data_IF_472060940457
#
_entry.id   IF_472060940457
#
_cell.length_a   1.000
_cell.length_b   1.000
_cell.length_c   1.000
_cell.angle_alpha   90.00
_cell.angle_beta   90.00
_cell.angle_gamma   90.00
#
_symmetry.space_group_name_H-M   'P 1'
#
loop_
_entity.id
_entity.type
_entity.pdbx_description
1 polymer ?
#
# COMPACT_ATOMS: atom_id res chain seq x y z
N UNK A 1 -9.23 4.35 20.04
CA UNK A 1 -8.52 3.32 18.67
C UNK A 1 -8.24 4.00 17.78
N UNK A 2 -7.26 3.75 17.28
CA UNK A 2 -6.36 4.46 16.39
C UNK A 2 -7.45 4.71 14.91
N UNK A 3 -7.23 5.70 14.04
CA UNK A 3 -7.84 4.98 12.70
C UNK A 3 -7.15 4.37 12.19
N UNK A 4 -6.21 3.96 11.93
CA UNK A 4 -5.32 3.07 11.05
C UNK A 4 -5.07 2.44 12.06
N UNK A 5 -5.31 1.05 11.76
CA UNK A 5 -5.21 -0.33 13.14
C UNK A 5 -4.40 -1.18 12.04
N UNK A 6 -4.21 -1.08 10.93
CA UNK A 6 -2.91 -1.96 9.86
C UNK A 6 -2.94 -1.37 9.08
N UNK A 7 -1.66 -1.33 8.24
CA UNK A 7 -1.24 -1.08 7.06
C UNK A 7 -1.05 -2.08 6.52
N UNK A 8 -1.47 -2.29 5.14
CA UNK A 8 -1.58 -3.75 4.43
C UNK A 8 -0.52 -3.06 2.91
N UNK A 9 0.24 -3.86 2.63
CA UNK A 9 1.30 -4.06 0.92
C UNK A 9 1.55 -4.98 0.78
N UNK A 10 1.78 -5.04 -0.54
CA UNK A 10 2.64 -5.61 -1.23
C UNK A 10 4.02 -6.43 -1.51
N UNK A 11 4.40 -5.53 -1.12
CA UNK A 11 5.85 -5.43 -0.89
C UNK A 11 6.85 -4.90 -1.89
N UNK A 12 6.29 -4.19 -3.18
CA UNK A 12 7.42 -4.42 -4.18
C UNK A 12 7.85 -2.47 -4.04
N UNK A 13 9.13 -2.09 -4.60
CA UNK A 13 9.39 -0.86 -4.70
C UNK A 13 8.66 -0.13 -4.35
N UNK A 14 9.16 1.35 -4.34
CA UNK A 14 8.36 2.60 -4.10
C UNK A 14 6.69 3.17 -3.19
N UNK A 15 5.60 2.67 -3.68
CA UNK A 15 4.69 3.08 -3.17
C UNK A 15 4.15 2.52 -1.87
N UNK A 16 4.32 0.57 -2.23
CA UNK A 16 4.45 -0.23 -1.25
C UNK A 16 5.51 -0.18 -0.05
N UNK A 17 6.64 -0.27 -0.51
CA UNK A 17 8.04 0.01 -0.05
C UNK A 17 7.47 1.35 1.66
N UNK A 18 6.93 1.95 1.18
CA UNK A 18 7.20 3.45 1.83
C UNK A 18 5.75 3.16 2.68
N UNK A 19 4.84 2.98 2.37
CA UNK A 19 3.75 2.08 3.37
C UNK A 19 4.42 1.16 4.32
N UNK A 20 4.80 0.19 4.35
CA UNK A 20 6.22 -0.43 4.81
C UNK A 20 6.92 -0.31 6.06
N UNK A 21 7.71 0.89 5.96
CA UNK A 21 8.45 1.59 6.64
C UNK A 21 7.49 2.43 7.11
N UNK A 22 6.66 2.98 6.59
CA UNK A 22 5.96 4.34 7.60
C UNK A 22 5.51 3.57 8.67
N UNK A 23 4.72 2.54 8.44
CA UNK A 23 4.80 1.45 9.52
C UNK A 23 4.91 1.16 10.64
N UNK A 24 5.84 0.55 9.82
CA UNK A 24 7.27 0.53 11.02
C UNK A 24 7.15 1.79 11.78
N UNK A 25 7.84 3.06 10.95
CA UNK A 25 8.31 3.76 11.92
C UNK A 25 7.07 4.40 13.10
N UNK A 26 5.92 4.45 12.87
CA UNK A 26 5.08 4.91 13.30
C UNK A 26 4.32 3.48 14.39
N UNK A 27 4.91 2.67 14.08
CA UNK A 27 4.65 1.56 15.40
C UNK A 27 3.01 0.99 14.59
N UNK A 28 2.60 1.33 13.56
CA UNK A 28 1.74 0.70 13.33
C UNK A 28 2.02 -0.53 13.05
N UNK A 29 0.36 -1.76 13.06
CA UNK A 29 0.82 -3.07 12.71
C UNK A 29 0.88 -2.93 11.04
N UNK A 30 1.71 -3.79 10.49
CA UNK A 30 2.11 -4.55 9.10
C UNK A 30 1.40 -5.11 8.82
N UNK A 31 0.85 -5.72 7.23
CA UNK A 31 0.46 -7.08 7.13
C UNK A 31 0.44 -7.15 5.37
N UNK A 32 -0.02 -8.14 4.47
CA UNK A 32 0.14 -8.04 3.33
C UNK A 32 0.44 -9.23 2.81
N UNK A 33 -0.24 -9.36 1.55
CA UNK A 33 0.44 -10.47 0.50
C UNK A 33 1.87 -10.11 -0.20
N UNK A 34 2.39 -11.06 -0.34
CA UNK A 34 3.56 -10.80 -1.61
C UNK A 34 3.57 -11.96 -2.33
N UNK A 35 4.46 -12.10 -3.46
CA UNK A 35 4.17 -13.13 -4.49
C UNK A 35 5.22 -14.41 -3.62
N UNK A 36 4.64 -15.70 -3.79
CA UNK A 36 5.67 -16.70 -3.45
C UNK A 36 6.72 -16.62 -3.12
N UNK A 37 7.81 -16.84 -2.32
CA UNK A 37 9.06 -16.98 -2.21
C UNK A 37 9.77 -15.34 -1.79
N UNK A 38 8.91 -13.92 -1.83
CA UNK A 38 9.38 -12.84 -0.98
C UNK A 38 9.55 -12.08 -2.19
N UNK A 39 9.33 -12.30 -3.90
CA UNK A 39 9.68 -11.75 -4.49
C UNK A 39 9.28 -9.83 -4.85
N UNK A 40 10.10 -8.77 -5.29
CA UNK A 40 10.10 -7.79 -5.76
C UNK A 40 11.55 -7.22 -6.58
N UNK A 41 10.97 -6.22 -7.14
CA UNK A 41 12.27 -6.09 -8.17
C UNK A 41 13.41 -5.63 -7.72
N UNK A 42 13.55 -5.68 -6.18
CA UNK A 42 14.92 -4.85 -5.66
C UNK A 42 15.61 -6.75 -4.86
N UNK A 43 14.25 -7.50 -4.56
CA UNK A 43 14.68 -9.01 -4.02
C UNK A 43 14.13 -10.00 -4.87
N UNK A 44 14.65 -10.22 -6.17
CA UNK A 44 14.78 -11.60 -7.44
C UNK A 44 14.71 -12.82 -6.45
N UNK A 45 15.27 -12.86 -5.32
CA UNK A 45 15.55 -14.33 -4.81
C UNK A 45 14.67 -14.52 -3.80
N UNK A 46 13.97 -15.82 -3.53
CA UNK A 46 13.89 -16.04 -1.93
C UNK A 46 14.66 -16.55 -1.29
N UNK A 47 14.65 -16.10 -0.09
CA UNK A 47 13.43 -15.47 0.53
C UNK A 47 13.31 -14.18 0.90
N UNK A 48 14.42 -13.12 0.19
CA UNK A 48 14.70 -12.31 0.65
C UNK A 48 13.99 -10.98 0.87
N UNK A 49 12.91 -10.59 0.68
CA UNK A 49 11.93 -9.80 1.07
C UNK A 49 11.14 -10.25 2.54
N UNK A 50 10.93 -11.53 2.47
CA UNK A 50 9.94 -11.87 3.76
C UNK A 50 11.30 -12.05 5.00
N UNK A 51 12.65 -12.04 4.82
CA UNK A 51 13.42 -11.91 5.75
C UNK A 51 13.60 -10.55 5.87
N UNK A 52 13.78 -9.89 5.59
CA UNK A 52 13.58 -8.47 5.77
C UNK A 52 12.24 -7.39 6.05
N UNK A 53 11.07 -8.16 5.76
CA UNK A 53 9.38 -8.25 6.49
C UNK A 53 8.81 -8.58 6.61
N UNK A 54 9.54 -9.58 7.65
CA UNK A 54 8.69 -10.80 8.34
C UNK A 54 6.86 -10.79 8.73
N UNK A 55 6.42 -9.45 8.25
CA UNK A 55 5.37 -9.20 8.82
C UNK A 55 4.49 -9.57 7.67
N UNK A 56 4.79 -9.89 6.24
CA UNK A 56 4.18 -10.24 5.40
C UNK A 56 3.72 -11.85 5.07
N UNK A 57 3.03 -11.95 4.21
CA UNK A 57 2.69 -13.46 4.36
C UNK A 57 2.46 -13.91 2.70
N UNK A 58 3.19 -14.64 1.89
CA UNK A 58 3.28 -15.19 0.18
C UNK A 58 2.16 -15.92 0.08
N UNK A 59 2.03 -15.42 -0.94
CA UNK A 59 0.50 -16.17 -1.70
C UNK A 59 1.18 -17.43 -2.28
N UNK A 60 0.36 -18.60 -2.56
CA UNK A 60 0.84 -19.78 -3.41
C UNK A 60 1.16 -19.41 -4.92
N UNK A 61 0.61 -18.41 -5.00
CA UNK A 61 1.20 -17.82 -7.07
C UNK A 61 2.27 -17.29 -7.07
N UNK A 62 3.36 -17.33 -7.47
CA UNK A 62 4.83 -16.60 -8.10
C UNK A 62 4.41 -15.47 -8.41
N UNK A 63 3.53 -15.17 -9.37
CA UNK A 63 2.73 -14.28 -9.86
C UNK A 63 2.61 -13.06 -9.53
N UNK A 64 2.81 -12.03 -9.75
CA UNK A 64 2.21 -10.70 -9.01
C UNK A 64 0.67 -10.71 -8.72
N UNK A 65 0.13 -11.01 -9.72
CA UNK A 65 -1.51 -10.74 -9.53
C UNK A 65 -2.61 -10.94 -8.51
N UNK A 66 -2.34 -12.33 -8.43
CA UNK A 66 -2.71 -13.07 -6.94
C UNK A 66 -2.36 -11.49 -5.65
N UNK A 67 -1.42 -11.37 -5.12
CA UNK A 67 -0.63 -10.29 -4.56
C UNK A 67 -1.76 -9.17 -4.30
N UNK A 68 -2.13 -8.88 -5.50
CA UNK A 68 -2.61 -7.62 -5.32
C UNK A 68 -4.20 -8.13 -5.11
N UNK A 69 -4.77 -9.04 -5.58
CA UNK A 69 -6.24 -9.57 -6.12
C UNK A 69 -6.93 -9.26 -4.16
N UNK A 70 -5.50 -10.28 -3.81
CA UNK A 70 -5.73 -10.53 -2.02
C UNK A 70 -5.53 -9.71 -1.18
N UNK A 71 -4.42 -8.59 -1.42
CA UNK A 71 -4.68 -7.42 -0.86
C UNK A 71 -5.89 -6.30 -0.68
N UNK A 72 -6.35 -6.40 -1.96
CA UNK A 72 -7.79 -5.65 -2.24
C UNK A 72 -9.19 -6.47 -1.47
N UNK A 73 -9.19 -8.02 -1.42
CA UNK A 73 -9.65 -8.25 -0.80
C UNK A 73 -9.88 -8.55 0.73
N UNK A 74 -8.85 -9.02 1.23
CA UNK A 74 -8.54 -8.41 2.97
C UNK A 74 -8.33 -7.29 3.49
N UNK A 75 -8.79 -5.81 2.78
CA UNK A 75 -8.43 -4.83 3.36
C UNK A 75 -10.02 -4.12 3.41
N UNK A 76 -10.21 -3.41 4.46
CA UNK A 76 -11.05 -2.39 4.64
C UNK A 76 -11.52 -1.35 4.07
N UNK A 77 -10.32 -0.50 3.79
CA UNK A 77 -10.44 0.43 2.68
C UNK A 77 -8.71 0.64 2.02
N UNK A 78 -8.98 1.58 0.87
CA UNK A 78 -7.40 1.08 -0.41
C UNK A 78 -7.96 2.53 -0.50
N UNK A 79 -5.95 2.63 -0.04
CA UNK A 79 -5.22 4.28 -0.82
C UNK A 79 -4.49 3.91 -1.57
N UNK A 80 -5.15 4.75 -2.80
CA UNK A 80 -3.92 4.78 -4.42
C UNK A 80 -3.33 5.69 -4.31
N UNK A 81 -1.89 5.63 -4.32
CA UNK A 81 -1.20 7.12 -4.96
C UNK A 81 -0.68 6.31 -5.68
N UNK A 82 -0.82 7.31 -6.86
CA UNK A 82 -0.95 7.65 -8.61
C UNK A 82 -0.57 8.73 -8.65
N UNK A 83 0.48 9.13 -9.43
CA UNK A 83 0.54 10.64 -9.66
C UNK A 83 0.48 10.69 -11.21
N UNK A 84 0.12 11.82 -11.73
CA UNK A 84 -0.04 11.96 -13.10
C UNK A 84 0.70 11.67 -14.11
N UNK A 85 -0.08 11.05 -15.12
CA UNK A 85 1.21 10.48 -16.44
C UNK A 85 1.61 9.37 -16.10
N UNK A 86 1.83 8.38 -14.98
CA UNK A 86 2.08 7.27 -14.80
C UNK A 86 1.90 5.86 -15.15
N UNK A 87 2.12 5.19 -15.67
CA UNK A 87 1.92 3.90 -15.80
C UNK A 87 2.33 2.95 -15.12
N UNK A 88 0.87 2.19 -14.54
CA UNK A 88 1.55 1.10 -14.05
C UNK A 88 0.72 -0.17 -13.53
N UNK A 89 0.55 -1.10 -13.89
CA UNK A 89 -1.01 -2.15 -14.90
C UNK A 89 -0.89 -2.67 -13.21
N UNK A 90 0.34 -2.68 -12.16
CA UNK A 90 -0.63 -3.70 -10.84
C UNK A 90 -1.16 -2.33 -10.01
N UNK A 91 -0.98 -1.36 -10.34
CA UNK A 91 -1.94 -0.29 -9.43
C UNK A 91 -3.22 0.05 -9.74
N UNK A 92 -3.24 0.12 -11.34
CA UNK A 92 -5.33 -0.10 -12.26
C UNK A 92 -5.76 -1.63 -11.48
N UNK A 93 -5.04 -2.88 -11.92
CA UNK A 93 -5.69 -3.90 -11.26
C UNK A 93 -5.78 -3.96 -10.30
N UNK A 94 -5.55 -2.95 -9.21
CA UNK A 94 -5.59 -3.00 -7.71
C UNK A 94 -6.99 -2.03 -7.69
N UNK A 95 -6.88 -1.42 -8.42
CA UNK A 95 -7.86 -0.20 -8.27
C UNK A 95 -9.49 -0.91 -8.77
N UNK A 96 -9.17 -1.68 -9.96
CA UNK A 96 -10.64 -2.10 -10.48
C UNK A 96 -10.54 -3.28 -9.74
N UNK A 97 -10.40 -4.02 -9.28
CA UNK A 97 -10.81 -5.03 -8.03
C UNK A 97 -11.27 -4.49 -6.89
N UNK A 98 -10.59 -3.45 -6.02
CA UNK A 98 -11.23 -2.62 -4.83
C UNK A 98 -12.45 -1.91 -5.49
N UNK A 99 -12.83 -1.71 -6.28
CA UNK A 99 -14.07 -1.34 -7.16
C UNK A 99 -14.93 -1.86 -7.79
N UNK A 100 -14.60 -3.06 -8.07
CA UNK A 100 -15.23 -4.59 -8.11
C UNK A 100 -16.24 -5.19 -6.67
N UNK A 101 -15.13 -4.94 -5.61
CA UNK A 101 -15.84 -5.67 -4.31
C UNK A 101 -15.99 -4.16 -3.60
N UNK A 102 -16.14 -2.92 -4.42
CA UNK A 102 -17.16 -1.75 -3.31
C UNK A 102 -16.43 -1.78 -1.94
N UNK A 103 -15.19 -1.32 -2.55
CA UNK A 103 -14.21 -1.27 -1.23
C UNK A 103 -14.35 0.62 -0.84
N UNK A 104 -14.28 1.05 0.18
CA UNK A 104 -13.90 2.37 0.09
C UNK A 104 -12.48 3.06 -0.09
N UNK A 105 -12.31 3.40 -1.21
CA UNK A 105 -11.38 3.61 -2.07
C UNK A 105 -11.10 5.32 -2.29
N UNK A 106 -9.52 5.60 -2.24
CA UNK A 106 -9.38 7.14 -2.73
C UNK A 106 -8.14 6.66 -3.16
N UNK A 107 -8.06 8.32 -4.30
CA UNK A 107 -6.76 7.89 -5.02
C UNK A 107 -6.20 9.24 -5.44
N UNK A 108 -5.25 9.63 -4.83
CA UNK A 108 -4.23 10.56 -4.35
C UNK A 108 -3.10 10.43 -5.87
N UNK A 109 -3.09 11.58 -5.95
CA UNK A 109 -1.91 12.63 -7.30
C UNK A 109 -0.49 12.82 -6.39
N UNK A 110 -0.98 13.47 -5.02
CA UNK A 110 0.35 14.32 -4.84
C UNK A 110 0.05 15.20 -3.04
N UNK A 111 0.69 15.54 -2.45
CA UNK A 111 0.51 16.13 -1.68
C UNK A 111 -0.72 16.66 -1.38
N UNK A 112 -1.11 17.51 -2.51
CA UNK A 112 -2.18 18.41 -2.67
C UNK A 112 -3.41 17.62 -2.06
N UNK A 113 -3.76 16.11 -2.15
CA UNK A 113 -4.31 15.13 -1.46
C UNK A 113 -4.49 15.16 -0.18
N UNK A 114 -3.92 15.52 0.57
CA UNK A 114 -3.78 15.27 2.13
C UNK A 114 -4.72 15.53 2.82
N UNK A 115 -4.99 16.74 2.81
CA UNK A 115 -6.91 17.61 3.24
C UNK A 115 -7.79 16.64 2.77
N UNK A 116 -7.64 16.13 1.30
CA UNK A 116 -9.10 15.33 1.17
C UNK A 116 -8.97 13.56 1.96
N UNK A 117 -7.34 13.12 1.73
CA UNK A 117 -7.03 11.43 2.46
C UNK A 117 -7.70 11.95 3.69
N UNK A 118 -7.26 13.05 4.31
CA UNK A 118 -7.69 13.06 6.22
C UNK A 118 -9.67 12.58 6.50
N UNK A 119 -9.95 13.97 5.14
CA UNK A 119 -11.55 13.64 5.29
C UNK A 119 -11.70 12.41 5.07
N UNK A 120 -11.33 12.01 3.97
CA UNK A 120 -11.94 10.46 3.72
C UNK A 120 -11.78 9.54 4.91
N UNK A 121 -10.64 9.56 5.54
CA UNK A 121 -10.30 8.55 6.74
C UNK A 121 -11.24 9.00 8.11
N UNK A 122 -11.49 9.99 8.53
CA UNK A 122 -12.37 10.69 9.52
C UNK A 122 -13.83 9.92 8.95
N UNK A 123 -13.85 10.09 7.69
CA UNK A 123 -15.26 9.43 7.39
C UNK A 123 -15.45 7.74 7.13
N UNK A 124 -14.45 7.18 8.38
CA UNK A 124 -14.48 5.59 7.64
C UNK A 124 -14.73 5.11 9.41
N UNK A 125 -14.81 4.15 10.22
CA UNK A 125 -14.37 3.78 11.08
C UNK A 125 -12.92 3.69 11.81
N UNK A 126 -12.78 3.61 13.04
CA UNK A 126 -11.33 2.84 13.67
C UNK A 126 -10.85 1.80 13.44
N UNK A 127 -9.64 1.57 13.64
CA UNK A 127 -8.75 0.54 13.13
C UNK A 127 -8.59 -0.23 11.79
N UNK A 128 -8.96 0.66 10.71
CA UNK A 128 -9.22 0.28 9.74
C UNK A 128 -7.96 -0.84 8.80
N UNK A 129 -8.02 -1.72 8.55
CA UNK A 129 -6.93 -1.80 7.46
C UNK A 129 -7.09 -1.66 6.30
N UNK A 130 -6.11 -0.86 6.30
CA UNK A 130 -5.61 0.51 5.11
C UNK A 130 -4.65 -0.29 3.84
N UNK A 131 -5.26 -0.72 3.16
CA UNK A 131 -3.96 -1.23 1.61
C UNK A 131 -3.49 0.00 1.39
N UNK A 132 -2.05 -0.07 1.23
CA UNK A 132 -2.02 1.23 0.73
C UNK A 132 -0.89 1.11 -0.81
N UNK A 133 -1.41 1.18 -2.05
CA UNK A 133 -0.75 0.78 -2.84
C UNK A 133 -0.56 1.99 -4.26
N UNK A 134 0.16 1.72 -5.13
CA UNK A 134 1.13 2.93 -6.50
C UNK A 134 2.14 2.23 -7.14
N UNK A 135 2.72 2.46 -7.91
CA UNK A 135 3.64 2.01 -8.96
C UNK A 135 4.92 2.06 -7.94
N UNK A 136 5.73 1.05 -8.61
CA UNK A 136 7.03 0.35 -7.90
C UNK A 136 7.63 1.91 -8.25
N UNK A 137 8.92 1.64 -7.61
CA UNK A 137 9.87 3.01 -8.52
C UNK A 137 10.75 2.77 -9.39
N UNK A 138 10.59 1.49 -10.46
CA UNK A 138 10.85 1.43 -11.78
C UNK A 138 9.71 2.26 -12.77
N UNK A 139 8.61 2.50 -11.80
CA UNK A 139 7.60 2.83 -13.03
C UNK A 139 7.47 4.56 -12.20
N UNK A 140 7.81 5.11 -11.68
CA UNK A 140 7.44 5.95 -10.68
C UNK A 140 8.67 6.98 -10.27
N UNK A 141 9.82 7.41 -10.84
CA UNK A 141 10.72 7.77 -9.75
C UNK A 141 10.36 8.67 -8.69
N UNK A 142 10.98 8.52 -7.70
CA UNK A 142 10.82 9.37 -6.48
C UNK A 142 9.26 8.78 -5.87
N UNK A 143 8.54 7.24 -6.32
CA UNK A 143 7.16 7.01 -5.51
C UNK A 143 7.76 6.38 -4.14
N UNK A 144 8.87 6.28 -3.36
CA UNK A 144 9.04 5.78 -2.34
C UNK A 144 8.87 7.20 -1.72
N UNK A 145 9.32 7.83 -2.19
CA UNK A 145 9.39 9.36 -1.20
C UNK A 145 8.26 9.95 -1.31
N UNK A 146 7.73 10.30 -2.31
CA UNK A 146 6.66 10.78 -2.18
C UNK A 146 5.35 10.35 -1.76
N UNK A 147 5.42 8.62 -0.88
CA UNK A 147 4.28 8.30 -0.30
C UNK A 147 4.66 8.59 0.83
N UNK A 148 6.03 8.86 1.49
CA UNK A 148 6.31 8.81 2.95
C UNK A 148 6.16 10.04 3.22
N UNK A 149 6.42 10.99 2.15
CA UNK A 149 5.75 12.11 2.63
C UNK A 149 4.09 12.54 3.08
N UNK A 150 3.36 11.73 2.10
CA UNK A 150 2.13 11.71 1.79
C UNK A 150 1.95 11.28 3.44
N UNK A 151 2.04 9.89 3.60
CA UNK A 151 1.58 9.08 4.83
C UNK A 151 2.00 9.64 6.34
N UNK A 152 3.45 10.12 6.02
CA UNK A 152 3.57 10.94 7.35
C UNK A 152 2.68 11.62 7.82
N UNK A 153 2.82 12.90 7.02
CA UNK A 153 1.57 14.07 7.17
C UNK A 153 0.46 13.82 7.81
N UNK A 154 -0.52 12.30 6.92
CA UNK A 154 -1.37 12.05 7.16
C UNK A 154 -1.70 11.43 8.58
N UNK A 155 -0.59 10.53 8.65
CA UNK A 155 -0.48 10.03 10.23
C UNK A 155 -0.62 10.90 11.57
N UNK A 156 0.32 11.92 11.00
CA UNK A 156 1.06 12.79 12.14
C UNK A 156 -0.63 13.57 12.32
N UNK A 157 -1.14 14.07 11.51
CA UNK A 157 -2.49 14.91 11.35
C UNK A 157 -3.44 14.06 12.10
N UNK A 158 -3.76 13.07 12.35
CA UNK A 158 -4.43 12.16 12.35
C UNK A 158 -4.31 11.51 14.05
N UNK A 159 -3.21 11.92 15.25
CA UNK A 159 -3.07 11.75 15.62
C UNK A 159 -3.42 13.09 16.71
#
# INVERSE_FOLDING_TARGET
MKKIGMIRSGGQTGTDRAAMDTALKYNIGLCGWCPKGGWAEDYPEAPSLLARYPQLTETPSEGTSQRTLWNMRDADAILTIMPEGIASQGTVLGVREGTRLGKPMYTASGTGDIPGILEWLRSLPDGLDLCIGGPRESECEDAYRLTGEILEQVIQKLT
#
